data_IF_251651700998
#
_entry.id   IF_251651700998
#
_cell.length_a   1.000
_cell.length_b   1.000
_cell.length_c   1.000
_cell.angle_alpha   90.00
_cell.angle_beta   90.00
_cell.angle_gamma   90.00
#
_symmetry.space_group_name_H-M   'P 1'
#
loop_
_entity.id
_entity.type
_entity.pdbx_description
1 polymer ?
#
# COMPACT_ATOMS: atom_id res chain seq x y z
N UNK A 1 -13.31 2.69 15.63
CA UNK A 1 -12.20 1.32 15.23
C UNK A 1 -10.97 1.69 15.88
N UNK A 2 -10.50 1.09 16.66
CA UNK A 2 -9.44 1.06 17.39
C UNK A 2 -8.67 0.14 17.43
N UNK A 3 -7.62 -0.01 17.13
CA UNK A 3 -6.04 -0.15 16.19
C UNK A 3 -4.81 -0.64 17.48
N UNK A 4 -5.12 -1.40 17.88
CA UNK A 4 -3.98 -2.25 18.88
C UNK A 4 -2.69 -1.66 18.65
N UNK A 5 -1.92 -1.17 19.49
CA UNK A 5 -0.78 -0.94 20.19
C UNK A 5 0.33 -1.86 19.10
N UNK A 6 0.52 -2.77 19.34
CA UNK A 6 1.17 -4.12 18.59
C UNK A 6 1.08 -3.65 16.75
N UNK A 7 0.25 -3.14 16.10
CA UNK A 7 0.20 -3.07 14.76
C UNK A 7 0.23 -2.18 14.24
N UNK A 8 1.17 -0.64 15.35
CA UNK A 8 2.11 0.42 15.13
C UNK A 8 3.07 0.44 15.50
N UNK A 9 3.46 1.21 14.67
CA UNK A 9 5.23 1.77 14.44
C UNK A 9 5.04 3.32 15.09
N UNK A 10 6.18 3.62 15.50
CA UNK A 10 6.93 4.93 16.58
C UNK A 10 6.68 5.67 15.62
N UNK A 11 6.19 6.57 15.56
CA UNK A 11 5.78 7.84 14.57
C UNK A 11 3.95 7.89 14.35
N UNK A 12 3.68 8.75 13.37
CA UNK A 12 1.90 8.71 13.15
C UNK A 12 1.91 7.37 12.41
N UNK A 13 0.99 6.92 12.78
CA UNK A 13 0.42 5.77 11.70
C UNK A 13 -1.56 6.51 11.47
N UNK A 14 -1.89 5.52 10.72
CA UNK A 14 -3.53 5.97 10.14
C UNK A 14 -3.83 4.74 9.33
N UNK A 15 -5.51 4.82 9.23
CA UNK A 15 -6.05 3.39 8.51
C UNK A 15 -6.65 3.66 7.52
N UNK A 16 -6.52 2.34 6.97
CA UNK A 16 -7.26 2.89 5.12
C UNK A 16 -8.18 1.58 5.41
N UNK A 17 -9.56 1.65 4.38
CA UNK A 17 -10.31 0.99 4.34
C UNK A 17 -9.79 0.13 3.06
N UNK A 18 -9.43 -1.17 2.70
CA UNK A 18 -9.02 -1.42 1.64
C UNK A 18 -10.32 -1.96 0.47
N UNK A 19 -10.28 -1.14 -0.49
CA UNK A 19 -11.41 -1.61 -1.74
C UNK A 19 -10.93 -2.23 -3.01
N UNK A 20 -11.17 -3.49 -3.37
CA UNK A 20 -10.83 -3.91 -4.40
C UNK A 20 -10.40 -5.42 -4.41
N UNK A 21 -9.30 -5.92 -4.74
CA UNK A 21 -9.39 -7.26 -4.81
C UNK A 21 -7.72 -7.04 -4.90
N UNK A 22 -6.84 -5.92 -5.21
CA UNK A 22 -5.37 -6.33 -5.42
C UNK A 22 -4.36 -6.68 -4.86
N UNK A 23 -4.55 -6.99 -3.82
CA UNK A 23 -3.27 -7.50 -3.26
C UNK A 23 -4.19 -8.67 -2.24
N UNK A 24 -5.11 -9.33 -3.26
CA UNK A 24 -6.26 -10.74 -2.55
C UNK A 24 -5.07 -12.03 -2.56
N UNK A 25 -4.09 -11.80 -3.23
CA UNK A 25 -3.45 -13.32 -2.92
C UNK A 25 -2.38 -13.14 -1.91
N UNK A 26 -2.05 -12.23 -1.21
CA UNK A 26 -1.62 -11.36 0.38
C UNK A 26 -2.86 -11.81 1.44
N UNK A 27 -4.03 -12.03 1.11
CA UNK A 27 -5.00 -12.23 2.19
C UNK A 27 -5.66 -10.98 2.33
N UNK A 28 -5.69 -10.22 1.61
CA UNK A 28 -5.70 -8.56 1.99
C UNK A 28 -7.19 -8.09 0.92
N UNK A 29 -8.18 -8.32 1.55
CA UNK A 29 -9.66 -8.33 0.92
C UNK A 29 -10.57 -6.92 1.00
N UNK A 30 -11.34 -6.82 0.24
CA UNK A 30 -12.05 -5.84 0.37
C UNK A 30 -12.94 -5.78 1.23
N UNK A 31 -12.75 -4.76 1.70
CA UNK A 31 -13.05 -4.42 3.42
C UNK A 31 -12.80 -4.91 4.47
N UNK A 32 -11.43 -4.88 4.49
CA UNK A 32 -10.42 -5.21 5.21
C UNK A 32 -9.61 -3.47 5.61
N UNK A 33 -9.09 -3.55 6.44
CA UNK A 33 -8.73 -2.48 7.27
C UNK A 33 -7.31 -2.54 7.38
N UNK A 34 -6.43 -1.49 6.67
CA UNK A 34 -4.51 -1.47 6.93
C UNK A 34 -4.42 -0.33 7.91
N UNK A 35 -3.62 -0.90 8.50
CA UNK A 35 -2.51 0.08 9.11
C UNK A 35 -1.22 0.25 8.59
N UNK A 36 -1.54 1.87 8.17
CA UNK A 36 -0.28 2.11 7.63
C UNK A 36 0.47 3.49 8.50
N UNK A 37 2.05 2.99 8.67
CA UNK A 37 3.38 3.97 9.59
C UNK A 37 3.23 4.99 7.91
N UNK A 38 3.03 6.12 8.60
CA UNK A 38 3.45 7.40 7.51
C UNK A 38 4.61 7.77 6.98
N UNK A 39 5.12 7.38 6.04
CA UNK A 39 6.60 7.50 5.13
C UNK A 39 6.49 8.35 4.07
N UNK A 40 7.23 9.07 3.15
CA UNK A 40 7.18 9.76 2.41
C UNK A 40 8.16 8.75 1.20
N UNK A 41 8.82 7.68 1.82
CA UNK A 41 9.41 7.14 0.79
C UNK A 41 9.31 5.80 1.39
N UNK A 42 9.32 4.78 -0.16
CA UNK A 42 9.77 3.31 0.62
C UNK A 42 10.52 2.89 0.09
N UNK A 43 11.04 1.01 0.45
CA UNK A 43 12.14 0.51 -0.06
C UNK A 43 11.61 -0.19 -1.17
N UNK A 44 12.21 -1.01 -1.96
CA UNK A 44 11.74 -1.85 -3.04
C UNK A 44 11.30 -3.09 -2.03
N UNK A 45 10.06 -3.51 -3.15
CA UNK A 45 9.15 -4.77 -2.03
C UNK A 45 8.35 -4.16 -0.98
N UNK A 46 8.18 -3.16 -0.73
CA UNK A 46 7.45 -2.61 0.66
C UNK A 46 6.06 -2.17 0.07
N UNK A 47 5.10 -2.88 0.77
CA UNK A 47 3.82 -2.54 0.72
C UNK A 47 3.15 -1.28 0.79
N UNK A 48 2.76 -0.85 0.06
CA UNK A 48 2.74 1.30 0.27
C UNK A 48 1.19 1.45 -0.51
N UNK A 49 0.40 2.15 0.85
CA UNK A 49 -0.07 3.24 0.31
C UNK A 49 0.21 4.03 -0.37
N UNK A 50 -0.25 4.45 -1.60
CA UNK A 50 0.11 5.64 -2.40
C UNK A 50 -0.86 6.31 -2.90
N UNK A 51 -0.78 7.41 -3.22
CA UNK A 51 -1.46 8.45 -4.37
C UNK A 51 -0.93 8.35 -5.73
N UNK A 52 -1.58 8.02 -6.58
CA UNK A 52 -0.92 7.81 -8.05
C UNK A 52 -2.06 8.51 -9.02
N UNK A 53 -1.90 9.93 -9.37
CA UNK A 53 -2.48 10.61 -10.21
C UNK A 53 -3.69 11.20 -9.30
N UNK A 54 -3.46 11.36 -7.82
CA UNK A 54 -4.35 11.61 -7.01
C UNK A 54 -5.21 10.56 -6.94
N UNK A 55 -4.85 9.21 -6.94
CA UNK A 55 -6.14 7.74 -6.40
C UNK A 55 -5.27 7.28 -5.27
N UNK A 56 -6.15 7.01 -4.51
CA UNK A 56 -4.75 5.88 -3.52
C UNK A 56 -5.13 4.29 -4.28
N UNK A 57 -3.50 3.63 -3.56
CA UNK A 57 -3.48 2.40 -4.16
C UNK A 57 -2.81 2.16 -3.33
N UNK A 58 -2.96 0.57 -3.28
CA UNK A 58 -2.47 -0.27 -2.06
C UNK A 58 -1.67 -1.41 -3.30
N UNK A 59 -0.12 -1.17 -3.01
CA UNK A 59 0.36 -2.08 -3.80
C UNK A 59 2.04 -2.16 -3.34
N UNK A 60 2.80 -3.05 -3.92
CA UNK A 60 3.97 -3.57 -3.81
C UNK A 60 5.12 -2.61 -4.57
N UNK A 61 5.64 -1.64 -3.91
CA UNK A 61 6.56 -0.66 -5.06
C UNK A 61 7.70 -1.37 -5.35
N UNK A 62 8.24 -1.07 -6.42
CA UNK A 62 9.52 -1.21 -7.22
C UNK A 62 9.95 -0.46 -7.91
N UNK A 63 11.07 0.38 -7.69
CA UNK A 63 11.84 1.22 -8.86
C UNK A 63 12.78 0.75 -9.43
N UNK A 64 12.53 1.17 -10.68
CA UNK A 64 13.03 0.38 -11.98
C UNK A 64 14.01 1.76 -12.23
N UNK A 65 14.48 1.47 -13.15
CA UNK A 65 15.94 2.26 -14.09
C UNK A 65 15.17 3.32 -14.62
N UNK A 66 15.60 5.16 -15.02
CA UNK A 66 14.86 5.92 -15.68
C UNK A 66 13.83 6.47 -15.13
N UNK A 67 13.92 6.28 -13.66
CA UNK A 67 12.85 7.28 -12.71
C UNK A 67 11.03 6.65 -12.75
N UNK A 68 11.59 5.58 -13.80
CA UNK A 68 10.20 5.06 -13.31
C UNK A 68 9.95 3.79 -12.03
N UNK A 69 9.34 3.70 -11.68
CA UNK A 69 7.96 2.89 -10.40
C UNK A 69 7.29 2.09 -10.98
N UNK A 70 7.30 0.62 -10.79
CA UNK A 70 6.20 -0.13 -10.79
C UNK A 70 5.45 -0.13 -9.70
N UNK A 71 3.98 -0.67 -9.79
CA UNK A 71 3.44 -0.86 -8.78
C UNK A 71 2.95 -2.16 -9.08
N UNK A 72 3.23 -3.01 -8.51
CA UNK A 72 2.86 -4.35 -8.19
C UNK A 72 1.70 -4.99 -7.61
N UNK A 73 0.54 -5.76 -7.97
CA UNK A 73 -0.29 -5.79 -7.23
C UNK A 73 -0.19 -7.59 -6.87
N UNK A 74 -0.68 -7.91 -5.78
CA UNK A 74 -0.92 -9.43 -5.29
C UNK A 74 -1.93 -9.75 -5.60
N UNK A 75 -2.10 -10.23 -7.31
CA UNK A 75 -3.62 -10.71 -7.87
C UNK A 75 -3.08 -11.27 -9.57
N UNK A 76 -2.93 -12.82 -8.83
CA UNK A 76 -2.90 -13.17 -10.20
C UNK A 76 -3.25 -12.54 -11.60
N UNK A 77 -4.72 -12.20 -11.81
CA UNK A 77 -5.38 -11.48 -12.91
C UNK A 77 -5.19 -10.02 -13.15
N UNK A 78 -4.05 -9.28 -12.22
CA UNK A 78 -3.81 -7.89 -12.56
C UNK A 78 -2.40 -7.85 -12.83
N UNK A 79 -2.20 -6.72 -14.03
CA UNK A 79 -0.65 -6.63 -14.32
C UNK A 79 -0.35 -5.69 -13.60
N UNK A 80 1.08 -5.26 -13.41
CA UNK A 80 1.78 -4.32 -12.76
C UNK A 80 1.60 -2.85 -13.77
N UNK A 81 1.60 -2.43 -12.75
CA UNK A 81 1.42 -0.76 -13.40
C UNK A 81 2.76 -0.27 -13.19
N UNK A 82 2.87 0.56 -14.41
CA UNK A 82 4.53 1.52 -14.57
C UNK A 82 4.01 2.71 -14.79
N UNK A 83 4.77 3.71 -14.23
CA UNK A 83 4.16 5.09 -13.88
C UNK A 83 5.75 5.79 -13.75
N UNK A 84 5.54 7.07 -13.95
CA UNK A 84 6.94 7.95 -13.59
C UNK A 84 6.68 8.21 -12.36
N UNK A 85 8.15 8.37 -11.47
CA UNK A 85 8.64 8.92 -10.36
C UNK A 85 7.66 9.85 -9.87
N UNK A 86 7.49 11.16 -10.45
CA UNK A 86 6.41 12.01 -10.11
C UNK A 86 5.11 11.96 -10.03
N UNK A 87 4.81 10.92 -10.17
CA UNK A 87 3.18 10.54 -10.46
C UNK A 87 2.92 9.56 -9.27
N UNK A 88 3.94 9.44 -8.40
CA UNK A 88 3.65 8.34 -7.02
C UNK A 88 4.02 8.83 -6.25
N UNK A 89 2.61 9.57 -5.48
CA UNK A 89 3.11 9.83 -4.11
C UNK A 89 2.96 9.39 -2.63
N UNK A 90 4.24 8.59 -1.96
CA UNK A 90 3.91 7.19 -0.93
C UNK A 90 3.42 8.25 0.04
N UNK A 91 2.62 7.25 0.66
CA UNK A 91 1.79 8.03 2.01
C UNK A 91 2.15 7.29 2.96
N UNK A 92 2.88 6.17 2.90
CA UNK A 92 2.98 5.20 4.11
C UNK A 92 3.45 3.74 3.45
N UNK A 93 3.95 2.90 4.75
CA UNK A 93 3.94 1.65 4.58
C UNK A 93 3.37 0.78 5.58
N UNK A 94 2.37 0.03 4.78
CA UNK A 94 1.52 -1.20 5.36
C UNK A 94 2.47 -1.89 6.51
N UNK A 95 2.28 -1.93 7.95
CA UNK A 95 2.36 -2.42 8.50
C UNK A 95 1.16 -3.60 9.54
N UNK A 96 -0.10 -3.29 9.28
CA UNK A 96 -0.80 -4.17 10.05
C UNK A 96 -2.36 -4.73 9.10
N UNK A 97 -3.31 -5.19 9.72
CA UNK A 97 -4.36 -5.89 9.06
C UNK A 97 -4.75 -6.06 9.63
N UNK A 98 -6.18 -5.66 9.62
CA UNK A 98 -7.15 -6.03 10.68
C UNK A 98 -8.58 -6.23 9.75
N UNK A 99 -9.16 -7.20 10.25
CA UNK A 99 -10.45 -7.92 9.87
C UNK A 99 -11.89 -8.17 10.19
N UNK A 100 -12.91 -7.74 10.75
CA UNK A 100 -14.37 -7.57 11.48
C UNK A 100 -14.89 -8.85 10.74
N UNK A 101 -15.20 -9.76 11.69
CA UNK A 101 -16.28 -10.55 11.65
C UNK A 101 -17.37 -10.69 11.65
#
# INVERSE_FOLDING_TARGET
LHVPESLTRKGENFVLLVTGDSMVDEGIRDGDWVVVHRRTRAENGEMVAALVNGEATLKRLYREPEGVVRLQPSNERLSPIRVREDEVQVQGIVVGLMRRY
#
